data_IF_845758245434
#
_entry.id   IF_845758245434
#
_cell.length_a   1.000
_cell.length_b   1.000
_cell.length_c   1.000
_cell.angle_alpha   90.00
_cell.angle_beta   90.00
_cell.angle_gamma   90.00
#
_symmetry.space_group_name_H-M   'P 1'
#
loop_
_entity.id
_entity.type
_entity.pdbx_description
1 polymer ?
#
# COMPACT_ATOMS: atom_id res chain seq x y z
N UNK A 1 41.35 -28.87 -20.31
CA UNK A 1 40.90 -27.33 -21.16
C UNK A 1 39.13 -27.31 -20.66
N UNK A 2 39.34 -27.35 -19.59
CA UNK A 2 37.35 -27.73 -19.67
C UNK A 2 37.13 -26.59 -18.03
N UNK A 3 38.05 -26.06 -17.52
CA UNK A 3 37.77 -25.57 -16.61
C UNK A 3 36.88 -23.64 -16.63
N UNK A 4 38.30 -23.19 -17.62
CA UNK A 4 37.53 -22.09 -18.21
C UNK A 4 36.29 -21.41 -18.35
N UNK A 5 35.42 -22.40 -19.25
CA UNK A 5 34.19 -22.62 -19.71
C UNK A 5 33.42 -22.27 -18.25
N UNK A 6 33.60 -23.05 -17.35
CA UNK A 6 32.44 -23.10 -16.00
C UNK A 6 32.22 -21.74 -15.01
N UNK A 7 33.50 -20.74 -15.19
CA UNK A 7 33.43 -19.51 -14.60
C UNK A 7 32.14 -18.60 -15.03
N UNK A 8 32.02 -18.40 -15.92
CA UNK A 8 31.17 -17.87 -16.47
C UNK A 8 30.00 -17.65 -16.56
N UNK A 9 29.76 -19.46 -16.64
CA UNK A 9 28.53 -19.73 -16.27
C UNK A 9 27.61 -19.84 -14.69
N UNK A 10 29.29 -20.04 -14.12
CA UNK A 10 28.72 -19.94 -12.36
C UNK A 10 28.32 -18.36 -12.26
N UNK A 11 28.92 -17.81 -13.08
CA UNK A 11 28.74 -16.33 -12.33
C UNK A 11 27.55 -15.98 -12.92
N UNK A 12 27.06 -16.80 -13.72
CA UNK A 12 25.70 -16.28 -15.01
C UNK A 12 24.28 -16.92 -13.89
N UNK A 13 24.73 -18.47 -13.19
CA UNK A 13 23.94 -18.78 -12.56
C UNK A 13 23.52 -17.94 -11.08
N UNK A 14 24.36 -17.40 -10.30
CA UNK A 14 24.39 -16.54 -8.96
C UNK A 14 23.75 -15.37 -9.54
N UNK A 15 23.92 -14.57 -10.89
CA UNK A 15 23.41 -13.18 -11.34
C UNK A 15 22.04 -13.66 -11.28
N UNK A 16 21.63 -14.80 -12.20
CA UNK A 16 20.29 -15.14 -12.46
C UNK A 16 19.55 -15.32 -11.07
N UNK A 17 19.60 -16.25 -10.65
CA UNK A 17 19.11 -16.53 -9.37
C UNK A 17 19.13 -14.85 -8.20
N UNK A 18 20.40 -14.38 -8.49
CA UNK A 18 20.13 -12.93 -7.56
C UNK A 18 18.82 -12.26 -8.25
N UNK A 19 18.46 -12.43 -9.17
CA UNK A 19 17.45 -11.52 -10.42
C UNK A 19 16.02 -11.99 -9.90
N UNK A 20 16.29 -13.22 -9.35
CA UNK A 20 14.95 -14.19 -9.55
C UNK A 20 14.34 -13.63 -8.33
N UNK A 21 13.33 -12.99 -8.61
CA UNK A 21 12.21 -12.29 -7.84
C UNK A 21 11.20 -13.60 -6.58
N UNK A 22 12.27 -14.48 -5.67
CA UNK A 22 11.64 -15.13 -4.98
C UNK A 22 10.54 -14.57 -4.21
N UNK A 23 10.34 -13.34 -3.62
CA UNK A 23 8.81 -12.61 -2.30
C UNK A 23 7.81 -12.80 -3.76
N UNK A 24 7.87 -12.49 -5.36
CA UNK A 24 6.52 -12.60 -5.42
C UNK A 24 5.90 -14.16 -5.83
N UNK A 25 6.56 -15.59 -6.09
CA UNK A 25 6.58 -16.53 -6.08
C UNK A 25 5.60 -17.11 -4.59
N UNK A 26 5.63 -16.14 -3.44
CA UNK A 26 4.72 -16.58 -2.46
C UNK A 26 3.92 -16.04 -1.89
N UNK A 27 3.28 -15.31 -2.76
CA UNK A 27 1.84 -14.62 -2.97
C UNK A 27 0.75 -15.55 -3.89
N UNK A 28 1.58 -16.80 -4.55
CA UNK A 28 0.34 -17.74 -5.15
C UNK A 28 0.26 -18.73 -4.87
N UNK A 29 0.80 -18.81 -3.63
CA UNK A 29 0.22 -20.53 -3.24
C UNK A 29 -0.74 -20.59 -2.26
N UNK A 30 -1.65 -20.07 -2.35
CA UNK A 30 -2.82 -20.23 -1.28
C UNK A 30 -3.33 -21.85 -1.03
N UNK A 31 -2.85 -21.95 0.07
CA UNK A 31 -3.21 -23.38 0.63
C UNK A 31 -3.91 -23.65 0.44
N UNK A 32 -4.45 -25.03 -0.10
CA UNK A 32 -5.87 -25.70 -0.32
C UNK A 32 -6.65 -25.44 0.79
N UNK A 33 -8.30 -24.85 0.45
CA UNK A 33 -9.00 -24.34 1.54
C UNK A 33 -9.10 -23.20 2.12
N UNK A 34 -7.58 -21.95 1.87
CA UNK A 34 -7.40 -20.47 2.23
C UNK A 34 -9.08 -19.83 1.65
N UNK A 35 -9.42 -20.04 0.79
CA UNK A 35 -10.77 -19.28 -0.01
C UNK A 35 -11.23 -18.57 1.04
N UNK A 36 -12.12 -19.00 1.80
CA UNK A 36 -12.55 -18.67 3.30
C UNK A 36 -12.17 -17.70 3.78
N UNK A 37 -10.82 -17.92 4.20
CA UNK A 37 -10.50 -17.03 4.89
C UNK A 37 -9.33 -15.74 3.68
N UNK A 38 -9.20 -15.88 2.88
CA UNK A 38 -8.69 -14.97 2.08
C UNK A 38 -10.02 -13.94 2.01
N UNK A 39 -10.89 -14.56 1.49
CA UNK A 39 -12.39 -13.64 1.10
C UNK A 39 -12.81 -12.99 2.65
N UNK A 40 -12.54 -13.87 3.98
CA UNK A 40 -12.71 -13.09 4.70
C UNK A 40 -11.84 -11.66 5.05
N UNK A 41 -10.70 -11.78 4.98
CA UNK A 41 -9.51 -10.53 4.71
C UNK A 41 -9.92 -9.41 3.79
N UNK A 42 -10.19 -9.78 2.36
CA UNK A 42 -10.76 -9.16 1.56
C UNK A 42 -11.83 -8.10 1.88
N UNK A 43 -12.55 -8.68 2.76
CA UNK A 43 -14.16 -8.18 3.21
C UNK A 43 -13.48 -7.47 4.35
N UNK A 44 -13.05 -7.90 5.51
CA UNK A 44 -12.42 -6.99 6.45
C UNK A 44 -12.26 -5.61 5.75
N UNK A 45 -11.00 -5.87 4.46
CA UNK A 45 -10.17 -5.04 3.77
C UNK A 45 -11.44 -3.96 3.26
N UNK A 46 -11.77 -4.61 2.69
CA UNK A 46 -13.07 -3.05 1.92
C UNK A 46 -14.05 -2.49 3.23
N UNK A 47 -14.11 -2.99 3.87
CA UNK A 47 -15.08 -2.16 5.38
C UNK A 47 -14.06 -1.62 5.60
N UNK A 48 -12.83 -1.81 6.52
CA UNK A 48 -12.26 -1.04 6.62
C UNK A 48 -11.14 0.09 6.52
N UNK A 49 -11.24 -0.02 4.96
CA UNK A 49 -10.33 0.86 3.85
C UNK A 49 -11.76 1.50 2.70
N UNK A 50 -12.54 1.15 2.66
CA UNK A 50 -13.62 1.38 2.03
C UNK A 50 -14.75 2.21 2.70
N UNK A 51 -15.60 1.87 3.11
CA UNK A 51 -16.94 2.51 3.15
C UNK A 51 -16.79 3.31 4.64
N UNK A 52 -16.29 2.68 5.66
CA UNK A 52 -15.81 3.01 7.18
C UNK A 52 -14.91 3.73 6.99
N UNK A 53 -13.73 3.63 6.53
CA UNK A 53 -12.91 5.09 6.37
C UNK A 53 -13.22 6.23 5.98
N UNK A 54 -13.72 6.69 4.62
CA UNK A 54 -14.48 7.45 4.21
C UNK A 54 -15.27 8.13 4.32
N UNK A 55 -16.40 7.47 5.45
CA UNK A 55 -17.25 8.03 6.53
C UNK A 55 -16.58 8.70 7.71
N UNK A 56 -15.69 8.13 8.08
CA UNK A 56 -14.92 8.74 9.58
C UNK A 56 -14.15 10.04 8.70
N UNK A 57 -13.56 10.27 7.56
CA UNK A 57 -13.07 11.16 6.81
C UNK A 57 -13.93 12.62 6.99
N UNK A 58 -14.94 11.91 6.68
CA UNK A 58 -16.31 13.00 6.41
C UNK A 58 -16.88 13.62 7.19
N UNK A 59 -17.14 12.62 8.47
CA UNK A 59 -17.16 13.61 9.92
C UNK A 59 -16.34 14.42 10.27
N UNK A 60 -15.05 13.92 10.11
CA UNK A 60 -13.74 14.96 10.59
C UNK A 60 -13.72 16.33 10.15
N UNK A 61 -13.89 16.33 8.51
CA UNK A 61 -13.90 17.36 8.19
C UNK A 61 -15.02 18.26 8.25
N UNK A 62 -16.41 17.54 8.55
CA UNK A 62 -17.62 18.20 9.10
C UNK A 62 -17.46 18.79 10.24
N UNK A 63 -16.89 17.92 11.38
CA UNK A 63 -16.85 18.71 12.81
C UNK A 63 -15.87 19.90 12.42
N UNK A 64 -14.39 19.86 11.56
CA UNK A 64 -13.55 20.85 11.78
C UNK A 64 -14.32 22.34 11.09
N UNK A 65 -15.27 21.96 10.04
CA UNK A 65 -16.50 23.13 9.89
C UNK A 65 -17.13 23.78 10.74
N UNK A 66 -17.55 23.09 11.03
CA UNK A 66 -18.20 23.07 12.45
C UNK A 66 -17.92 24.27 13.30
N UNK A 67 -16.14 23.66 14.08
CA UNK A 67 -15.40 24.62 14.94
C UNK A 67 -14.74 25.80 14.42
N UNK A 68 -14.96 25.65 13.09
CA UNK A 68 -14.42 26.99 12.35
C UNK A 68 -15.64 28.18 12.12
N UNK A 69 -16.63 27.73 12.30
CA UNK A 69 -17.46 28.81 12.48
C UNK A 69 -17.62 28.89 14.09
N UNK A 70 -17.05 28.73 14.86
CA UNK A 70 -17.26 29.43 16.51
C UNK A 70 -16.04 30.51 16.25
N UNK A 71 -15.18 30.93 15.27
CA UNK A 71 -14.63 32.27 15.12
C UNK A 71 -13.19 32.14 15.88
N UNK A 72 -13.01 31.26 16.14
CA UNK A 72 -11.76 31.05 17.82
C UNK A 72 -10.75 30.27 17.53
N UNK A 73 -11.34 29.24 16.48
CA UNK A 73 -10.31 27.98 16.05
C UNK A 73 -8.85 28.50 15.12
N UNK A 74 -7.49 28.41 15.32
CA UNK A 74 -6.67 28.13 14.52
C UNK A 74 -6.76 27.54 12.80
N UNK A 75 -7.13 28.65 11.97
CA UNK A 75 -6.91 28.21 10.82
C UNK A 75 -6.01 26.80 10.32
N UNK A 76 -4.74 26.79 11.32
CA UNK A 76 -3.64 26.46 10.96
C UNK A 76 -3.73 24.92 11.47
N UNK A 77 -4.65 24.70 12.68
CA UNK A 77 -4.88 23.33 12.83
C UNK A 77 -6.15 22.72 12.07
N UNK A 78 -7.08 23.99 11.26
CA UNK A 78 -7.67 23.00 10.46
C UNK A 78 -7.23 22.85 8.74
N UNK A 79 -6.12 23.27 8.40
CA UNK A 79 -5.67 22.92 7.24
C UNK A 79 -5.01 21.79 7.76
N UNK A 80 -4.35 21.38 8.89
CA UNK A 80 -3.28 20.52 8.75
C UNK A 80 -4.13 19.42 9.06
N UNK A 81 -5.69 19.37 9.58
CA UNK A 81 -6.20 18.25 9.68
C UNK A 81 -6.90 17.57 8.17
N UNK A 82 -6.72 18.97 7.56
CA UNK A 82 -7.67 18.72 5.76
C UNK A 82 -6.20 17.56 5.16
N UNK A 83 -5.07 17.97 5.07
CA UNK A 83 -3.68 17.46 4.39
C UNK A 83 -3.95 15.86 4.89
N UNK A 84 -3.91 16.14 6.90
CA UNK A 84 -3.74 14.79 6.98
C UNK A 84 -5.16 13.75 6.38
N UNK A 85 -6.30 14.09 6.31
CA UNK A 85 -7.40 13.19 5.54
C UNK A 85 -6.59 13.11 3.95
N UNK A 86 -6.24 14.17 3.21
CA UNK A 86 -5.65 13.86 1.67
C UNK A 86 -4.49 13.10 1.93
N UNK A 87 -3.79 12.70 2.83
CA UNK A 87 -2.61 12.21 2.84
C UNK A 87 -3.10 10.37 3.34
N UNK A 88 -3.63 10.28 3.94
CA UNK A 88 -4.81 8.73 4.50
C UNK A 88 -5.25 8.11 3.50
N UNK A 89 -6.21 9.44 2.64
CA UNK A 89 -6.75 8.16 1.11
C UNK A 89 -6.18 8.61 -0.57
N UNK A 90 -5.30 9.82 -0.35
CA UNK A 90 -3.86 9.32 -1.14
C UNK A 90 -3.04 8.51 -1.42
N UNK A 91 -3.09 7.81 0.02
CA UNK A 91 -1.58 6.91 0.02
C UNK A 91 -1.26 5.90 -1.08
N UNK A 92 -2.85 5.17 -1.34
CA UNK A 92 -2.58 4.34 -2.72
C UNK A 92 -2.13 4.91 -3.79
N UNK A 93 -2.78 6.19 -4.19
CA UNK A 93 -2.27 6.32 -5.09
C UNK A 93 -0.52 7.17 -5.55
N UNK A 94 -0.25 7.65 -4.77
CA UNK A 94 0.77 7.83 -4.45
C UNK A 94 1.82 6.47 -4.37
N UNK A 95 1.67 5.57 -3.76
CA UNK A 95 2.51 4.43 -3.66
C UNK A 95 2.14 3.63 -5.17
N UNK A 96 0.99 3.75 -5.69
CA UNK A 96 0.99 2.87 -7.27
C UNK A 96 1.80 3.70 -8.47
N UNK A 97 1.95 5.42 -8.03
CA UNK A 97 2.26 5.92 -8.83
C UNK A 97 4.40 5.73 -8.62
N UNK A 98 5.11 5.48 -7.61
CA UNK A 98 5.91 5.18 -7.10
C UNK A 98 6.47 3.70 -7.76
N UNK A 99 5.18 3.38 -7.82
CA UNK A 99 5.71 1.33 -7.71
C UNK A 99 5.95 1.39 -9.41
N UNK A 100 4.85 2.64 -10.23
CA UNK A 100 5.02 2.64 -11.82
C UNK A 100 6.46 3.38 -12.30
N UNK A 101 6.77 3.92 -11.64
CA UNK A 101 8.43 4.50 -11.78
C UNK A 101 9.63 3.95 -11.35
N UNK A 102 9.51 3.01 -10.51
CA UNK A 102 10.03 1.75 -10.41
C UNK A 102 10.26 0.75 -10.88
N UNK A 103 9.46 0.58 -12.08
CA UNK A 103 9.43 -0.36 -12.60
C UNK A 103 9.89 -0.25 -14.22
#
# INVERSE_FOLDING_TARGET
MTSLFRLPARLAAMLAFALTPAAAFAQGADPAGSGPINNALLWLQGTLLGTVATTVAVMAVAAIGFMMLTGRMNWRFGATVIIGVFILFGATTIVAGIQSAAG
#
